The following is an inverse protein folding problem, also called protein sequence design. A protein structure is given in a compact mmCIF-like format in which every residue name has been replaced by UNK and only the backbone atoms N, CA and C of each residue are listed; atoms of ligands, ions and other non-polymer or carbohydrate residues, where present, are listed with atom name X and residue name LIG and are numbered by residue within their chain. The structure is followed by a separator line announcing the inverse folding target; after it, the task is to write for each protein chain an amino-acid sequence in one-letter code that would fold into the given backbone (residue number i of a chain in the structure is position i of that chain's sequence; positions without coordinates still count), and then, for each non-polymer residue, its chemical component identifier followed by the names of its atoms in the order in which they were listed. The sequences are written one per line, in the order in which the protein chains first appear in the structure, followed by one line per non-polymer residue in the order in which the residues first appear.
data_IF_557991406193
#
_entry.id   IF_557991406193
#
_cell.length_a   1.000
_cell.length_b   1.000
_cell.length_c   1.000
_cell.angle_alpha   90.00
_cell.angle_beta   90.00
_cell.angle_gamma   90.00
#
_symmetry.space_group_name_H-M   'P 1'
#
loop_
_entity.id
_entity.type
_entity.pdbx_description
1 polymer ?
#
# COMPACT_ATOMS: atom_id res chain seq x y z
N UNK A 1 -17.64 5.22 -12.03
CA UNK A 1 -17.09 3.89 -11.17
C UNK A 1 -16.34 3.14 -12.30
N UNK A 2 -15.25 2.79 -11.69
CA UNK A 2 -14.30 1.55 -12.55
C UNK A 2 -15.53 0.20 -12.34
N UNK A 3 -15.50 -0.72 -13.55
CA UNK A 3 -16.04 -2.26 -13.49
C UNK A 3 -14.96 -3.32 -12.51
N UNK A 4 -14.63 -3.21 -11.26
CA UNK A 4 -13.43 -3.74 -10.61
C UNK A 4 -14.15 -5.28 -11.32
N UNK A 5 -15.12 -6.03 -11.88
CA UNK A 5 -15.39 -7.26 -12.08
C UNK A 5 -14.39 -7.35 -13.52
N UNK A 6 -14.34 -6.70 -13.73
CA UNK A 6 -13.34 -6.69 -14.74
C UNK A 6 -12.03 -7.22 -14.67
N UNK A 7 -11.15 -6.53 -13.66
CA UNK A 7 -9.79 -6.71 -13.11
C UNK A 7 -9.61 -8.09 -13.21
N UNK A 8 -8.03 -8.54 -14.24
CA UNK A 8 -8.11 -10.20 -14.31
C UNK A 8 -6.35 -10.33 -14.36
N UNK A 9 -6.14 -10.55 -13.22
CA UNK A 9 -4.62 -11.06 -12.71
C UNK A 9 -4.01 -12.77 -13.10
N UNK A 10 -5.53 -13.38 -13.32
CA UNK A 10 -5.76 -14.80 -13.46
C UNK A 10 -3.95 -15.33 -13.44
N UNK A 11 -3.20 -15.08 -14.82
CA UNK A 11 -1.83 -15.28 -15.23
C UNK A 11 -0.76 -15.23 -13.75
N UNK A 12 -1.02 -14.34 -12.97
CA UNK A 12 -0.42 -14.68 -11.66
C UNK A 12 -1.52 -15.35 -10.27
N UNK A 13 -2.35 -15.34 -10.38
CA UNK A 13 -3.11 -15.98 -9.52
C UNK A 13 -3.07 -17.67 -9.86
N UNK A 14 -1.98 -18.67 -9.94
CA UNK A 14 -1.36 -19.44 -10.22
C UNK A 14 -1.06 -19.97 -8.16
N UNK A 15 -1.09 -21.41 -7.77
CA UNK A 15 -0.54 -21.45 -6.83
C UNK A 15 1.08 -21.61 -6.71
N UNK A 16 2.06 -21.77 -7.74
CA UNK A 16 3.45 -21.62 -7.67
C UNK A 16 3.68 -19.78 -7.94
N UNK A 17 2.81 -19.18 -8.12
CA UNK A 17 3.34 -17.80 -7.76
C UNK A 17 2.65 -17.45 -6.69
N UNK A 18 1.55 -17.54 -6.04
CA UNK A 18 1.10 -16.86 -4.59
C UNK A 18 1.71 -17.74 -3.65
N UNK A 19 2.08 -18.85 -3.37
CA UNK A 19 3.22 -19.30 -2.41
C UNK A 19 4.55 -18.87 -2.30
N UNK A 20 4.57 -17.75 -3.04
CA UNK A 20 6.23 -16.84 -2.95
C UNK A 20 5.65 -15.23 -3.10
N UNK A 21 4.84 -15.28 -3.38
CA UNK A 21 4.10 -14.09 -3.55
C UNK A 21 3.48 -13.04 -2.62
N UNK A 22 2.77 -13.94 -1.58
CA UNK A 22 1.71 -13.65 -0.22
C UNK A 22 2.54 -14.55 0.76
N UNK A 23 2.56 -14.00 1.85
CA UNK A 23 3.39 -14.57 3.13
C UNK A 23 2.16 -14.04 4.26
N UNK A 24 1.34 -14.37 4.04
CA UNK A 24 -0.40 -14.37 5.32
C UNK A 24 0.35 -14.85 6.69
N UNK A 25 0.57 -13.83 7.59
CA UNK A 25 0.23 -14.09 9.07
C UNK A 25 -0.99 -13.27 9.58
N UNK A 26 -1.41 -14.10 10.91
CA UNK A 26 -2.31 -13.49 11.50
C UNK A 26 -1.34 -12.48 12.10
N UNK A 27 -2.46 -11.53 13.28
CA UNK A 27 -2.11 -10.77 14.06
C UNK A 27 -1.99 -11.44 15.40
N UNK A 28 -0.52 -10.88 16.04
CA UNK A 28 -0.26 -12.03 17.51
C UNK A 28 -1.92 -11.79 18.62
N UNK A 29 -2.25 -12.80 19.11
CA UNK A 29 -2.97 -12.33 20.06
C UNK A 29 -2.51 -11.82 21.23
N UNK A 30 -2.72 -10.46 21.45
CA UNK A 30 -2.52 -10.10 22.71
C UNK A 30 -2.55 -10.67 24.26
N UNK A 31 -1.56 -10.92 24.51
CA UNK A 31 -1.26 -11.82 26.16
C UNK A 31 -2.19 -11.08 27.35
N UNK A 32 -3.39 -11.24 27.06
CA UNK A 32 -4.39 -11.27 28.26
C UNK A 32 -5.99 -10.75 28.39
N UNK A 33 -6.44 -10.72 26.96
CA UNK A 33 -8.05 -11.28 26.55
C UNK A 33 -8.27 -12.25 25.62
N UNK A 34 -8.18 -13.20 26.71
CA UNK A 34 -9.55 -14.31 26.39
C UNK A 34 -11.00 -14.36 26.49
N UNK A 35 -11.47 -13.37 25.38
CA UNK A 35 -12.88 -13.31 24.88
C UNK A 35 -13.29 -14.30 24.29
N UNK A 36 -13.95 -15.08 24.41
CA UNK A 36 -14.69 -16.12 23.07
C UNK A 36 -15.99 -15.72 22.56
N UNK A 37 -15.64 -14.47 22.73
CA UNK A 37 -17.15 -13.35 22.38
C UNK A 37 -16.53 -12.32 20.69
N UNK A 38 -17.10 -12.99 19.62
CA UNK A 38 -16.61 -12.33 18.40
C UNK A 38 -17.26 -10.85 18.15
N UNK A 39 -17.64 -10.56 19.16
CA UNK A 39 -18.48 -8.89 19.10
C UNK A 39 -17.29 -8.25 19.76
N UNK A 40 -16.41 -9.09 20.93
CA UNK A 40 -15.47 -8.27 21.71
C UNK A 40 -13.70 -7.73 21.00
N UNK A 41 -13.87 -8.45 19.61
CA UNK A 41 -12.96 -8.85 19.06
C UNK A 41 -12.82 -7.41 18.41
N UNK A 42 -14.03 -6.34 17.63
CA UNK A 42 -13.82 -5.35 17.48
C UNK A 42 -13.92 -4.17 18.66
N UNK A 43 -12.91 -3.75 19.38
CA UNK A 43 -12.94 -3.04 20.67
C UNK A 43 -11.69 -1.61 20.39
N UNK A 44 -11.28 -1.18 19.28
CA UNK A 44 -10.99 0.28 19.44
C UNK A 44 -11.33 0.74 18.06
N UNK A 45 -11.81 2.02 18.15
CA UNK A 45 -12.00 3.11 17.41
C UNK A 45 -10.94 3.31 16.15
N UNK A 46 -10.16 2.27 16.28
CA UNK A 46 -9.00 2.66 15.35
C UNK A 46 -8.73 1.30 14.78
N UNK A 47 -9.33 0.12 14.80
CA UNK A 47 -9.96 -0.94 14.12
C UNK A 47 -10.90 -1.03 13.40
N UNK A 48 -10.94 -1.53 11.76
CA UNK A 48 -11.93 -1.51 11.41
C UNK A 48 -11.80 -3.35 10.51
N UNK A 49 -13.20 -3.59 10.22
CA UNK A 49 -13.30 -4.38 9.20
C UNK A 49 -14.21 -3.88 8.18
N UNK A 50 -13.17 -4.38 6.78
CA UNK A 50 -13.56 -3.90 5.26
C UNK A 50 -14.71 -5.00 4.76
N UNK A 51 -15.72 -4.94 4.30
CA UNK A 51 -16.24 -5.94 3.48
C UNK A 51 -16.12 -6.16 2.18
N UNK A 52 -15.15 -7.16 1.74
CA UNK A 52 -14.65 -6.96 0.05
C UNK A 52 -15.56 -7.60 -0.25
N UNK A 53 -16.28 -8.85 -0.15
CA UNK A 53 -16.89 -9.73 -0.47
C UNK A 53 -18.02 -10.68 0.65
N UNK A 54 -18.87 -11.52 0.07
CA UNK A 54 -20.09 -11.68 1.25
C UNK A 54 -19.45 -12.13 2.17
N UNK A 55 -18.28 -13.50 2.19
CA UNK A 55 -17.94 -13.55 3.41
C UNK A 55 -16.29 -13.47 3.97
N UNK A 56 -15.63 -12.30 2.92
CA UNK A 56 -14.67 -11.69 2.98
C UNK A 56 -14.00 -10.37 3.79
N UNK A 57 -13.51 -10.21 4.60
CA UNK A 57 -13.50 -9.12 5.30
C UNK A 57 -12.08 -8.64 5.39
N UNK A 58 -11.57 -7.26 4.70
CA UNK A 58 -10.15 -6.99 5.37
C UNK A 58 -10.02 -6.27 6.38
N UNK A 59 -9.04 -6.58 7.31
CA UNK A 59 -8.42 -5.51 8.51
C UNK A 59 -7.86 -4.04 7.61
N UNK A 60 -8.10 -3.17 8.81
CA UNK A 60 -7.82 -1.81 8.63
C UNK A 60 -7.44 -1.32 9.96
N UNK A 61 -6.15 -0.35 9.89
CA UNK A 61 -6.52 0.03 11.25
C UNK A 61 -6.08 1.87 11.09
N UNK A 62 -6.55 2.74 11.73
CA UNK A 62 -6.63 3.99 11.19
C UNK A 62 -6.12 4.98 12.71
N UNK A 63 -4.94 5.50 12.62
CA UNK A 63 -4.35 6.50 13.01
C UNK A 63 -4.76 7.61 13.06
N UNK A 64 -5.92 8.32 13.94
CA UNK A 64 -6.29 10.13 12.87
C UNK A 64 -6.04 10.53 14.39
N UNK A 65 -5.26 11.85 13.91
CA UNK A 65 -5.18 12.59 15.05
C UNK A 65 -5.71 14.05 14.88
N UNK A 66 -6.14 14.38 13.45
CA UNK A 66 -6.34 15.37 13.35
C UNK A 66 -7.50 16.16 12.02
N UNK A 67 -8.57 16.50 12.04
CA UNK A 67 -9.72 16.48 11.12
C UNK A 67 -9.39 17.03 10.15
N UNK A 68 -8.62 18.72 9.95
CA UNK A 68 -7.64 18.84 9.00
C UNK A 68 -6.49 18.41 8.31
N UNK A 69 -5.90 17.14 9.13
CA UNK A 69 -4.63 17.14 8.63
C UNK A 69 -4.99 16.06 6.91
N UNK A 70 -4.01 15.99 6.22
CA UNK A 70 -3.34 15.04 5.28
C UNK A 70 -3.75 13.44 5.96
N UNK A 71 -4.68 13.03 5.19
CA UNK A 71 -5.26 11.23 5.21
C UNK A 71 -4.33 10.61 4.31
N UNK A 72 -3.46 9.60 5.09
CA UNK A 72 -2.62 8.43 3.98
C UNK A 72 -3.25 6.99 3.84
N UNK A 73 -3.59 7.10 2.89
CA UNK A 73 -4.16 5.33 3.01
C UNK A 73 -3.16 4.76 2.83
N UNK A 74 -2.63 3.46 3.00
CA UNK A 74 -1.06 2.89 3.23
C UNK A 74 -1.66 0.96 2.75
N UNK A 75 -0.81 0.79 2.04
CA UNK A 75 -0.55 -0.19 1.75
C UNK A 75 0.84 -1.43 1.84
N UNK A 76 0.96 -2.07 2.84
CA UNK A 76 1.85 -2.56 3.43
C UNK A 76 2.30 -3.32 2.56
N UNK A 77 3.73 -3.79 2.70
CA UNK A 77 4.95 -4.74 2.09
C UNK A 77 4.08 -6.40 2.63
N UNK A 78 4.95 -7.37 1.86
CA UNK A 78 4.44 -8.77 1.82
C UNK A 78 5.25 -8.71 3.08
N UNK A 79 4.28 -10.37 4.40
CA UNK A 79 4.69 -10.40 5.27
C UNK A 79 4.64 -9.35 6.64
N UNK A 80 4.11 -8.41 6.61
CA UNK A 80 3.79 -6.81 7.10
C UNK A 80 2.17 -7.31 7.32
N UNK A 81 1.67 -6.87 8.57
CA UNK A 81 0.85 -6.31 9.21
C UNK A 81 0.05 -5.13 9.08
N UNK A 82 -0.89 -4.71 9.34
CA UNK A 82 -1.33 -3.33 10.09
C UNK A 82 -0.87 -2.86 11.63
N UNK A 83 -0.45 -4.18 12.22
CA UNK A 83 -0.22 -3.85 13.85
C UNK A 83 1.11 -3.63 13.78
N UNK A 84 2.38 -4.11 12.63
CA UNK A 84 3.22 -3.80 12.76
C UNK A 84 3.78 -2.28 12.91
N UNK A 85 2.51 -1.37 11.96
CA UNK A 85 2.93 0.39 11.73
C UNK A 85 2.09 1.17 12.92
N UNK A 86 1.87 0.30 14.42
CA UNK A 86 1.43 0.47 15.36
C UNK A 86 2.17 2.16 16.04
N UNK A 87 3.60 1.32 15.84
CA UNK A 87 4.53 2.56 16.54
C UNK A 87 4.63 4.04 15.63
N UNK A 88 4.68 3.23 14.43
CA UNK A 88 4.38 4.75 13.42
C UNK A 88 3.73 5.55 13.17
N UNK A 89 2.26 4.68 13.42
CA UNK A 89 0.87 6.02 13.54
C UNK A 89 0.74 7.09 14.33
N UNK A 90 1.69 7.37 15.93
CA UNK A 90 1.49 7.76 16.35
C UNK A 90 2.82 8.81 16.24
N UNK A 91 3.80 8.84 15.11
CA UNK A 91 4.80 9.95 14.60
C UNK A 91 4.11 10.33 13.01
N UNK A 92 3.75 9.32 12.46
CA UNK A 92 2.65 10.18 11.31
C UNK A 92 1.98 11.61 12.07
N UNK A 93 1.09 10.69 13.40
CA UNK A 93 0.42 11.97 13.95
C UNK A 93 1.09 13.17 14.17
N UNK A 94 1.85 12.97 14.93
CA UNK A 94 3.03 14.38 15.15
C UNK A 94 2.96 15.14 14.14
N UNK A 95 3.23 14.57 12.73
CA UNK A 95 3.38 15.33 11.39
C UNK A 95 2.00 16.11 11.33
N UNK A 96 0.86 15.87 11.69
CA UNK A 96 -0.21 16.33 11.02
C UNK A 96 -0.66 15.17 10.21
N UNK A 97 -0.79 14.01 9.97
CA UNK A 97 -1.07 13.31 9.18
C UNK A 97 -1.54 11.98 9.98
N UNK A 98 -2.64 11.67 9.39
CA UNK A 98 -3.74 10.51 9.46
C UNK A 98 -3.15 9.33 9.11
N UNK A 99 -2.99 8.44 9.51
CA UNK A 99 -2.21 6.85 8.54
C UNK A 99 -3.58 5.94 8.58
N UNK A 100 -3.92 5.86 7.88
CA UNK A 100 -5.03 4.70 7.38
C UNK A 100 -4.50 3.07 6.69
N UNK A 101 -3.95 2.24 7.23
CA UNK A 101 -3.23 1.04 7.32
C UNK A 101 -4.06 0.25 6.74
N UNK A 102 -3.93 -0.55 5.50
CA UNK A 102 -4.99 -1.96 5.47
C UNK A 102 -4.41 -3.05 4.58
N UNK A 103 -5.04 -4.63 5.09
CA UNK A 103 -4.03 -5.44 5.39
C UNK A 103 -4.75 -5.65 3.94
N UNK A 104 -4.31 -7.24 3.54
CA UNK A 104 -4.87 -7.91 2.51
C UNK A 104 -5.36 -9.11 3.07
N UNK A 105 -6.42 -9.89 2.40
CA UNK A 105 -7.08 -11.38 2.35
C UNK A 105 -5.66 -12.11 3.07
N UNK A 106 -6.32 -12.43 4.59
CA UNK A 106 -5.16 -13.27 5.06
C UNK A 106 -4.38 -12.96 5.96
N UNK A 107 -4.15 -11.87 5.89
CA UNK A 107 -2.94 -11.09 6.86
C UNK A 107 -4.26 -10.62 8.22
N UNK A 108 -3.04 -10.35 8.83
CA UNK A 108 -3.87 -9.74 9.97
C UNK A 108 -4.78 -10.42 10.68
N UNK A 109 -6.28 -9.62 10.49
CA UNK A 109 -7.71 -9.96 11.17
C UNK A 109 -8.01 -10.12 9.42
N UNK A 110 -7.61 -9.87 8.59
CA UNK A 110 -8.57 -10.17 7.27
C UNK A 110 -8.70 -11.93 7.16
N UNK A 111 -10.23 -12.25 6.76
CA UNK A 111 -10.61 -13.20 6.53
C UNK A 111 -9.92 -13.51 4.40
N UNK A 112 -10.24 -14.93 4.16
CA UNK A 112 -10.20 -15.08 2.63
C UNK A 112 -8.59 -15.37 2.30
N UNK A 113 -8.30 -15.99 1.09
CA UNK A 113 -7.03 -15.78 0.99
C UNK A 113 -6.16 -15.13 -0.41
N UNK A 114 -5.53 -14.51 -0.26
CA UNK A 114 -4.54 -13.51 -0.87
C UNK A 114 -4.66 -14.11 -2.56
N UNK A 115 -4.91 -13.38 -3.10
CA UNK A 115 -4.66 -13.38 -5.16
C UNK A 115 -4.34 -11.98 -5.29
N UNK A 116 -3.84 -11.73 -6.66
CA UNK A 116 -3.14 -10.68 -7.44
C UNK A 116 -4.64 -10.44 -7.45
N UNK A 117 -5.15 -11.03 -8.21
CA UNK A 117 -6.84 -10.51 -8.43
C UNK A 117 -7.13 -9.59 -7.62
N UNK A 118 -7.74 -10.83 -6.75
CA UNK A 118 -8.22 -10.29 -5.35
C UNK A 118 -7.23 -8.83 -5.03
N UNK A 119 -6.20 -9.10 -4.45
CA UNK A 119 -5.72 -7.81 -4.00
C UNK A 119 -6.03 -6.35 -4.77
N UNK A 120 -5.64 -6.42 -6.17
CA UNK A 120 -6.25 -5.32 -7.05
C UNK A 120 -7.41 -5.30 -7.40
N UNK A 121 -8.57 -5.88 -6.62
CA UNK A 121 -10.30 -5.28 -6.80
C UNK A 121 -9.83 -4.96 -5.84
N UNK A 122 -9.61 -5.48 -4.57
CA UNK A 122 -9.85 -4.84 -3.05
C UNK A 122 -9.45 -3.59 -2.66
N UNK A 123 -8.66 -3.22 -3.58
CA UNK A 123 -8.09 -1.86 -2.93
C UNK A 123 -9.20 -0.99 -3.79
N UNK A 124 -9.88 -1.46 -4.46
CA UNK A 124 -10.98 -0.47 -5.02
C UNK A 124 -12.02 0.26 -4.02
N UNK A 125 -12.18 -1.70 -3.37
CA UNK A 125 -13.13 -1.51 -2.49
C UNK A 125 -13.21 -0.50 -1.18
N UNK A 126 -11.82 -0.90 -0.33
CA UNK A 126 -10.94 -0.13 0.89
C UNK A 126 -10.87 1.13 0.52
N UNK A 127 -10.81 1.48 -0.81
CA UNK A 127 -10.11 3.29 -1.52
C UNK A 127 -12.02 3.99 -1.26
N UNK A 128 -12.55 3.49 -1.60
CA UNK A 128 -14.39 3.99 -1.49
C UNK A 128 -15.02 3.67 0.23
N UNK A 129 -14.28 2.80 0.59
CA UNK A 129 -14.28 1.91 2.14
C UNK A 129 -14.25 3.86 2.69
N UNK A 130 -12.63 3.85 2.81
CA UNK A 130 -11.87 4.87 3.22
C UNK A 130 -12.33 5.93 2.57
N UNK A 131 -12.39 6.45 2.14
CA UNK A 131 -13.38 7.94 1.22
C UNK A 131 -14.72 8.33 1.95
N UNK A 132 -15.68 7.23 2.31
CA UNK A 132 -16.84 7.37 2.53
C UNK A 132 -16.45 7.60 4.24
N UNK A 133 -15.84 6.90 4.77
CA UNK A 133 -15.70 6.95 6.34
C UNK A 133 -15.42 8.07 6.67
N UNK A 134 -14.54 8.52 6.14
CA UNK A 134 -13.61 10.47 6.18
C UNK A 134 -14.64 11.04 5.74
N UNK A 135 -15.19 11.58 4.84
CA UNK A 135 -16.49 11.80 4.50
C UNK A 135 -17.52 12.13 6.19
N UNK A 136 -17.57 10.80 6.32
CA UNK A 136 -18.83 10.81 7.31
C UNK A 136 -18.15 11.27 8.59
N UNK A 137 -16.79 11.02 8.81
CA UNK A 137 -16.26 11.63 10.47
C UNK A 137 -16.00 12.68 9.92
N UNK A 138 -15.84 13.72 9.24
CA UNK A 138 -15.53 14.82 8.95
C UNK A 138 -14.24 14.98 8.96
N UNK A 139 -13.26 14.34 8.67
CA UNK A 139 -12.12 14.36 7.73
C UNK A 139 -11.32 15.18 6.14
N UNK A 140 -11.71 15.88 6.30
CA UNK A 140 -12.07 16.90 4.66
C UNK A 140 -10.23 17.00 4.52
N UNK A 141 -9.26 16.54 5.32
CA UNK A 141 -7.92 16.38 4.36
C UNK A 141 -7.40 15.99 3.57
N UNK A 142 -6.20 16.20 2.66
CA UNK A 142 -6.16 16.01 1.53
C UNK A 142 -6.41 14.09 1.71
N UNK A 143 -6.19 13.58 0.26
CA UNK A 143 -6.03 12.21 0.47
C UNK A 143 -4.68 11.68 -0.31
N UNK A 144 -3.56 11.46 -0.04
CA UNK A 144 -2.52 10.41 -0.08
C UNK A 144 -2.67 9.14 -0.28
N UNK A 145 -2.00 8.18 -1.87
CA UNK A 145 -1.57 6.83 -1.19
C UNK A 145 -0.68 6.64 -1.34
N UNK A 146 -0.42 5.23 -0.34
CA UNK A 146 0.74 5.02 -0.06
C UNK A 146 0.87 3.74 -0.23
N UNK A 147 2.51 3.00 -0.74
CA UNK A 147 2.06 1.70 -1.26
C UNK A 147 3.61 1.05 -0.57
N UNK A 148 3.97 0.40 -0.17
CA UNK A 148 5.22 -0.16 0.42
C UNK A 148 5.59 -1.75 -0.40
N UNK A 149 6.69 -1.89 -1.29
CA UNK A 149 6.94 -3.56 -2.09
C UNK A 149 5.94 -3.52 -2.34
N UNK A 150 5.16 -4.62 -1.99
CA UNK A 150 3.74 -5.34 -2.86
C UNK A 150 2.72 -3.91 -3.01
N UNK A 151 2.27 -3.55 -1.93
CA UNK A 151 1.41 -2.35 -2.04
C UNK A 151 1.69 -1.18 -2.73
N UNK A 152 3.08 -1.79 -3.56
CA UNK A 152 2.99 -0.06 -4.41
C UNK A 152 2.16 -0.51 -5.42
N UNK A 153 1.45 -1.82 -5.87
CA UNK A 153 0.66 -2.49 -7.15
C UNK A 153 -0.29 -2.02 -6.94
N UNK A 154 -1.19 -1.80 -5.59
CA UNK A 154 -2.41 -1.51 -5.19
C UNK A 154 -2.55 0.02 -5.34
N UNK A 155 -1.54 0.90 -4.48
CA UNK A 155 -2.03 2.22 -5.13
C UNK A 155 -1.44 2.92 -6.13
N UNK A 156 -0.57 2.34 -7.11
CA UNK A 156 -0.24 2.50 -8.62
C UNK A 156 -1.79 2.08 -9.65
N UNK A 157 -2.53 1.17 -8.88
CA UNK A 157 -3.75 0.88 -9.47
C UNK A 157 -4.78 1.78 -9.21
N UNK A 158 -4.94 2.29 -7.81
CA UNK A 158 -5.32 3.28 -7.83
C UNK A 158 -5.19 4.93 -8.28
N UNK A 159 -3.86 4.91 -8.22
CA UNK A 159 -3.55 6.26 -8.72
C UNK A 159 -4.26 6.52 -10.90
N UNK A 160 -3.69 4.95 -11.02
CA UNK A 160 -3.96 5.17 -12.66
C UNK A 160 -5.74 5.76 -12.83
N UNK A 161 -6.52 5.43 -12.15
CA UNK A 161 -7.68 5.23 -12.10
C UNK A 161 -8.50 6.02 -11.10
N UNK A 162 -8.04 7.26 -10.08
CA UNK A 162 -8.60 7.96 -9.42
C UNK A 162 -7.62 9.08 -8.77
N UNK A 163 -6.79 9.40 -9.82
CA UNK A 163 -6.16 10.90 -9.88
C UNK A 163 -6.79 12.18 -9.87
N UNK A 164 -7.76 12.20 -9.97
CA UNK A 164 -8.74 13.61 -9.46
C UNK A 164 -9.30 13.55 -8.30
N UNK A 165 -9.19 12.54 -7.25
CA UNK A 165 -10.12 12.17 -6.24
C UNK A 165 -8.60 11.67 -5.12
N UNK A 166 -7.38 11.51 -5.51
CA UNK A 166 -6.51 11.84 -4.57
C UNK A 166 -5.30 12.91 -5.06
N UNK A 167 -4.74 13.16 -3.62
CA UNK A 167 -3.74 14.85 -3.84
C UNK A 167 -2.48 14.33 -4.20
N UNK A 168 -1.94 13.34 -3.67
CA UNK A 168 -0.52 12.98 -3.90
C UNK A 168 -0.31 11.24 -4.20
N UNK A 169 0.70 10.88 -4.22
CA UNK A 169 1.40 9.34 -4.37
C UNK A 169 2.87 9.35 -3.83
N UNK A 170 2.87 7.89 -2.89
CA UNK A 170 4.26 7.47 -2.26
C UNK A 170 4.76 6.23 -2.54
N UNK A 171 5.21 6.07 -3.13
CA UNK A 171 5.86 4.50 -3.21
C UNK A 171 7.10 3.93 -3.17
N UNK A 172 7.37 3.37 -2.04
CA UNK A 172 8.07 2.66 -1.15
C UNK A 172 8.48 1.78 -1.36
N UNK A 173 10.29 1.56 -1.92
CA UNK A 173 10.72 0.58 -2.67
C UNK A 173 10.16 -0.60 -3.49
N UNK A 174 9.12 0.63 -4.52
CA UNK A 174 8.27 -0.21 -5.35
C UNK A 174 8.90 -1.24 -6.44
N UNK A 175 8.16 -2.15 -7.64
CA UNK A 175 8.76 -2.26 -8.36
C UNK A 175 7.94 -1.98 -9.73
N UNK A 176 9.35 -1.81 -10.73
CA UNK A 176 8.58 -1.55 -12.06
C UNK A 176 7.60 -2.19 -13.02
N UNK A 177 8.66 -3.67 -12.67
CA UNK A 177 8.47 -4.55 -13.24
C UNK A 177 8.51 -6.19 -12.79
N UNK A 178 7.14 -6.37 -13.11
CA UNK A 178 6.91 -7.95 -12.43
C UNK A 178 8.14 -9.17 -12.55
N UNK A 179 8.13 -8.80 -14.04
CA UNK A 179 9.17 -10.43 -14.50
C UNK A 179 10.90 -10.63 -13.29
N UNK A 180 11.51 -9.49 -13.06
CA UNK A 180 12.72 -10.05 -12.28
C UNK A 180 11.88 -10.41 -11.01
N UNK A 181 11.29 -9.48 -10.35
CA UNK A 181 10.57 -10.19 -9.40
C UNK A 181 10.05 -11.48 -9.25
N UNK A 182 9.43 -12.23 -10.15
CA UNK A 182 8.62 -13.34 -9.86
C UNK A 182 10.17 -14.50 -10.37
N UNK A 183 11.65 -13.93 -11.43
CA UNK A 183 12.57 -14.69 -11.53
C UNK A 183 12.94 -15.13 -9.84
N UNK A 184 13.42 -13.86 -9.27
CA UNK A 184 13.77 -13.70 -7.72
C UNK A 184 13.36 -14.73 -6.94
N UNK A 185 12.01 -15.16 -7.41
CA UNK A 185 10.85 -16.04 -6.21
C UNK A 185 11.30 -17.31 -7.28
N UNK A 186 12.24 -17.19 -8.10
CA UNK A 186 12.45 -19.03 -8.60
C UNK A 186 10.91 -19.39 -9.59
N UNK A 187 10.32 -18.43 -10.21
CA UNK A 187 9.16 -19.08 -10.36
C UNK A 187 9.62 -18.98 -12.11
N UNK A 188 9.53 -19.87 -12.86
CA UNK A 188 9.72 -19.86 -14.49
C UNK A 188 8.60 -19.06 -15.05
N UNK A 189 8.77 -18.08 -15.97
CA UNK A 189 7.96 -17.34 -16.54
C UNK A 189 7.36 -17.98 -18.01
N UNK A 190 8.13 -18.79 -18.28
CA UNK A 190 8.13 -19.45 -19.32
C UNK A 190 6.77 -20.53 -19.41
N UNK A 191 6.77 -21.32 -18.32
CA UNK A 191 6.29 -22.12 -17.59
C UNK A 191 4.94 -21.66 -17.15
N UNK A 192 4.71 -20.68 -16.54
CA UNK A 192 3.13 -20.23 -16.29
C UNK A 192 2.69 -19.15 -17.66
N UNK A 193 3.63 -19.30 -18.63
CA UNK A 193 2.93 -18.29 -20.09
C UNK A 193 2.71 -16.60 -19.44
N UNK A 194 3.65 -16.27 -18.79
CA UNK A 194 3.88 -15.14 -18.24
C UNK A 194 4.32 -13.79 -19.03
N UNK A 195 4.12 -12.85 -19.74
CA UNK A 195 4.59 -11.65 -20.27
C UNK A 195 3.93 -10.59 -19.36
N UNK A 196 4.89 -9.35 -19.36
CA UNK A 196 4.97 -8.23 -18.38
C UNK A 196 3.93 -7.27 -18.96
N UNK A 197 3.20 -7.47 -19.97
CA UNK A 197 2.33 -6.74 -20.29
C UNK A 197 0.82 -7.54 -19.63
N UNK A 198 0.72 -8.57 -19.03
CA UNK A 198 -0.03 -9.18 -18.47
C UNK A 198 0.46 -9.06 -16.78
N UNK A 199 1.23 -8.21 -16.67
CA UNK A 199 1.49 -8.13 -15.32
C UNK A 199 0.94 -6.80 -14.68
N UNK A 200 1.41 -6.25 -13.90
CA UNK A 200 1.02 -5.34 -12.85
C UNK A 200 1.34 -3.86 -13.76
N UNK A 201 1.42 -3.80 -14.61
CA UNK A 201 1.93 -2.56 -15.68
C UNK A 201 2.05 -1.29 -14.52
N UNK A 202 3.24 -1.17 -13.81
CA UNK A 202 3.38 0.10 -13.15
C UNK A 202 3.88 0.97 -13.45
N UNK A 203 4.61 0.74 -14.30
CA UNK A 203 4.91 1.64 -15.69
C UNK A 203 4.34 2.72 -16.31
N UNK A 204 3.31 1.68 -16.95
CA UNK A 204 2.35 2.35 -17.55
C UNK A 204 1.10 3.20 -16.42
N UNK A 205 0.76 2.61 -15.31
CA UNK A 205 0.04 3.06 -14.41
C UNK A 205 0.51 4.95 -13.66
N UNK A 206 1.93 4.68 -13.47
CA UNK A 206 2.48 5.75 -13.25
C UNK A 206 3.09 6.88 -13.88
N UNK A 207 2.94 6.45 -15.35
CA UNK A 207 2.73 7.50 -16.73
C UNK A 207 1.77 8.52 -16.60
N UNK A 208 0.67 7.89 -16.21
CA UNK A 208 -0.32 8.63 -16.31
C UNK A 208 -0.87 9.26 -14.68
N UNK A 209 0.09 9.29 -14.12
CA UNK A 209 -0.74 9.97 -12.42
C UNK A 209 0.73 11.72 -12.76
N UNK A 210 -0.19 12.11 -12.45
CA UNK A 210 -0.15 13.73 -12.76
C UNK A 210 -0.04 14.87 -11.14
N UNK A 211 -0.09 14.16 -10.04
CA UNK A 211 -0.47 14.59 -8.86
C UNK A 211 1.24 14.55 -8.55
N UNK A 212 1.26 15.64 -7.10
CA UNK A 212 2.73 15.50 -6.81
C UNK A 212 3.01 13.85 -6.45
N UNK A 213 4.47 13.36 -6.50
CA UNK A 213 4.86 11.99 -6.22
C UNK A 213 6.15 12.43 -5.47
N UNK A 214 6.16 11.36 -4.44
CA UNK A 214 7.35 10.67 -3.59
C UNK A 214 7.70 9.45 -4.16
N UNK A 215 8.64 9.19 -4.86
CA UNK A 215 9.48 7.82 -4.71
C UNK A 215 10.56 7.73 -3.79
N UNK A 216 10.65 6.53 -2.89
CA UNK A 216 11.29 6.32 -1.41
C UNK A 216 11.84 5.08 -2.25
N UNK A 217 13.30 5.16 -1.69
CA UNK A 217 13.74 3.77 -2.15
C UNK A 217 15.51 3.46 -1.52
N UNK A 218 15.51 1.94 -0.78
CA UNK A 218 16.90 2.22 -0.43
C UNK A 218 17.94 1.77 -1.69
N UNK A 219 19.05 2.39 -0.81
CA UNK A 219 19.88 1.97 -2.05
C UNK A 219 21.02 1.00 -2.52
N UNK A 220 20.79 -0.33 -1.62
CA UNK A 220 21.19 -1.74 -1.51
C UNK A 220 20.21 -2.66 -1.45
N UNK A 221 18.68 -2.24 -1.95
CA UNK A 221 17.99 -2.67 -1.73
C UNK A 221 17.88 -4.41 -2.68
N UNK A 222 17.80 -5.73 -1.85
CA UNK A 222 18.22 -6.63 -2.54
C UNK A 222 16.97 -7.30 -2.59
N UNK A 223 16.13 -7.26 -2.87
CA UNK A 223 14.47 -7.60 -2.83
C UNK A 223 14.41 -6.70 -4.60
N UNK A 224 13.78 -5.68 -4.19
CA UNK A 224 13.58 -4.73 -5.40
C UNK A 224 14.57 -4.17 -5.43
N UNK A 225 15.33 -4.36 -6.69
CA UNK A 225 16.98 -3.37 -7.15
C UNK A 225 16.34 -1.73 -7.20
N UNK A 226 17.16 -0.87 -6.50
CA UNK A 226 16.89 0.43 -6.94
C UNK A 226 16.86 1.01 -8.09
N UNK A 227 17.13 0.31 -9.09
CA UNK A 227 16.72 0.46 -10.60
C UNK A 227 15.59 0.32 -10.82
N UNK A 228 14.25 0.04 -10.50
CA UNK A 228 13.09 -0.10 -10.39
C UNK A 228 12.52 1.25 -9.80
N UNK A 229 12.77 1.42 -8.53
CA UNK A 229 12.60 2.84 -8.03
C UNK A 229 13.16 4.11 -9.28
N UNK A 230 14.25 4.08 -9.56
CA UNK A 230 14.76 5.37 -10.65
C UNK A 230 13.64 4.74 -12.11
N UNK A 231 13.26 3.96 -12.38
CA UNK A 231 12.59 3.61 -13.67
C UNK A 231 10.87 3.75 -12.88
N UNK A 232 10.37 4.08 -11.90
CA UNK A 232 9.24 4.75 -11.94
C UNK A 232 9.19 6.19 -11.63
N UNK A 233 10.63 6.52 -10.95
CA UNK A 233 10.57 8.23 -11.09
C UNK A 233 10.98 8.88 -12.76
N UNK A 234 11.89 8.37 -12.88
CA UNK A 234 11.95 8.62 -14.69
C UNK A 234 10.41 8.42 -15.11
N UNK A 235 9.60 7.25 -15.39
CA UNK A 235 8.38 7.30 -15.98
C UNK A 235 7.23 8.25 -15.51
N UNK A 236 7.41 8.66 -13.92
CA UNK A 236 6.06 9.92 -13.45
C UNK A 236 6.17 10.62 -14.38
N UNK A 237 5.19 11.48 -14.53
CA UNK A 237 4.52 12.15 -15.40
C UNK A 237 4.23 13.42 -14.70
N UNK A 238 4.40 13.07 -13.29
CA UNK A 238 3.74 14.25 -12.20
C UNK A 238 5.24 15.86 -12.16
N UNK A 239 4.57 16.74 -12.19
CA UNK A 239 5.46 17.94 -12.61
C UNK A 239 5.94 17.89 -11.12
N UNK A 240 5.68 17.88 -10.25
CA UNK A 240 6.49 18.00 -9.07
C UNK A 240 6.45 16.11 -8.33
N UNK A 241 7.62 15.84 -8.51
CA UNK A 241 7.94 14.64 -8.42
C UNK A 241 9.87 14.99 -7.21
N UNK A 242 9.69 14.29 -6.06
CA UNK A 242 10.74 13.84 -5.69
C UNK A 242 11.09 12.22 -5.41
N UNK A 243 12.26 12.01 -5.82
CA UNK A 243 12.82 10.88 -5.41
C UNK A 243 13.94 10.86 -4.31
N UNK A 244 13.50 9.91 -3.26
CA UNK A 244 14.53 9.76 -2.08
C UNK A 244 15.22 8.48 -1.86
N UNK A 245 16.20 8.40 -1.90
CA UNK A 245 17.38 7.47 -1.84
C UNK A 245 17.76 7.47 -0.04
N UNK A 246 17.38 6.15 0.25
CA UNK A 246 18.22 6.10 1.70
C UNK A 246 19.50 5.53 1.50
N UNK A 247 20.84 6.02 1.89
CA UNK A 247 21.76 5.70 1.75
C UNK A 247 22.19 4.31 2.79
N UNK A 248 22.99 3.48 2.03
CA UNK A 248 23.54 2.35 3.05
C UNK A 248 22.03 1.53 3.24
N UNK A 249 21.05 1.79 3.16
CA UNK A 249 19.74 0.91 3.35
C UNK A 249 19.60 -0.06 2.45
N UNK A 250 18.89 -1.26 2.98
CA UNK A 250 18.61 -2.34 2.08
C UNK A 250 16.76 -2.48 2.24
N UNK A 251 16.39 -3.72 1.57
CA UNK A 251 15.01 -3.52 1.70
C UNK A 251 13.97 -3.24 3.03
N UNK A 252 14.69 -3.95 4.13
CA UNK A 252 13.94 -3.76 5.23
C UNK A 252 14.28 -3.21 6.36
N UNK A 253 15.09 -2.30 6.19
CA UNK A 253 15.97 -1.22 7.05
C UNK A 253 15.80 -0.04 6.99
N UNK A 254 15.33 0.33 5.86
CA UNK A 254 15.07 1.50 5.64
C UNK A 254 14.76 2.79 6.77
N UNK A 255 13.80 2.44 7.58
CA UNK A 255 13.57 3.13 8.97
C UNK A 255 14.67 3.41 10.10
N UNK A 256 15.46 2.44 9.80
CA UNK A 256 16.78 2.30 11.02
C UNK A 256 17.57 3.15 10.27
N UNK A 257 17.96 3.31 8.77
CA UNK A 257 18.97 4.27 8.47
C UNK A 257 18.15 5.55 7.72
N UNK A 258 16.83 5.60 7.50
CA UNK A 258 17.32 6.73 7.30
C UNK A 258 15.61 7.61 7.72
N UNK A 259 15.08 7.39 9.10
CA UNK A 259 13.83 7.54 9.63
C UNK A 259 13.45 9.24 9.21
N UNK A 260 14.62 9.82 9.70
CA UNK A 260 14.62 11.31 10.09
C UNK A 260 13.94 11.70 8.49
N UNK A 261 15.31 11.70 7.43
CA UNK A 261 14.37 11.89 6.15
C UNK A 261 13.42 11.37 5.59
N UNK A 262 13.25 10.46 6.11
CA UNK A 262 11.69 9.51 5.00
C UNK A 262 10.80 10.41 5.75
N UNK A 263 10.63 10.83 7.34
CA UNK A 263 9.35 11.16 8.13
C UNK A 263 9.33 12.91 7.33
N UNK A 264 10.61 13.21 7.06
CA UNK A 264 10.97 14.81 6.42
C UNK A 264 10.23 15.13 5.00
N UNK A 265 10.25 13.67 3.95
CA UNK A 265 9.91 13.85 3.07
C UNK A 265 8.64 13.58 3.17
N UNK A 266 7.98 12.90 2.85
CA UNK A 266 6.63 12.47 3.51
C UNK A 266 5.68 14.12 4.04
N UNK A 267 6.32 14.23 5.28
CA UNK A 267 5.86 16.23 5.99
C UNK A 267 5.81 17.24 4.31
N UNK A 268 6.32 17.12 3.57
CA UNK A 268 7.12 17.77 2.51
C UNK A 268 6.40 17.65 1.93
N UNK A 269 5.83 16.13 1.03
CA UNK A 269 4.56 16.18 0.43
C UNK A 269 3.38 16.29 1.16
N UNK A 270 3.35 16.00 2.07
CA UNK A 270 1.84 16.18 2.87
C UNK A 270 1.50 17.80 2.81
N UNK A 271 2.32 18.62 3.20
CA UNK A 271 2.26 20.29 3.05
C UNK A 271 2.11 20.39 2.16
N UNK A 272 2.41 20.21 0.34
CA UNK A 272 2.32 20.37 -0.87
C UNK A 272 1.08 20.25 -1.28
N UNK A 273 0.33 19.42 -0.74
CA UNK A 273 -0.75 18.70 -1.55
C UNK A 273 -1.96 19.49 -0.40
N UNK A 274 -1.40 20.19 0.89
CA UNK A 274 -2.70 21.23 1.35
C UNK A 274 -3.56 22.14 0.47
N UNK A 275 -4.59 22.36 0.66
CA UNK A 275 -5.43 23.48 -0.13
C UNK A 275 -4.32 24.89 0.60
N UNK A 276 -3.96 25.63 -0.43
CA UNK A 276 -3.37 27.43 -0.08
C UNK A 276 -4.40 28.16 0.70
#
# INVERSE_FOLDING_TARGET
MIDISKIDYSVLDRPEVLVFLFHPRPEPQSSGFSSSDPDQLISTERDHLIAVEEDVVIGARFHMAQKSGCNLLFFHGNGEIVSDYDDLGPMYNQLGINLLAADYRGYGRSTGKPTVTGMMRDCHIIFDYVKTWLHQHNYPGPLILMGRSLGSASVLELAAHYQDQVNGLIVESGFAHAGPLLRLLRIDLEAIGFKEEKGFGNLDKISRFKKPTLIIHAEFDHIIPFADGQALYDTCSANEKTFLKIPGANHNDIFMRGLSEYMAAIKKLADQVKPS
#
